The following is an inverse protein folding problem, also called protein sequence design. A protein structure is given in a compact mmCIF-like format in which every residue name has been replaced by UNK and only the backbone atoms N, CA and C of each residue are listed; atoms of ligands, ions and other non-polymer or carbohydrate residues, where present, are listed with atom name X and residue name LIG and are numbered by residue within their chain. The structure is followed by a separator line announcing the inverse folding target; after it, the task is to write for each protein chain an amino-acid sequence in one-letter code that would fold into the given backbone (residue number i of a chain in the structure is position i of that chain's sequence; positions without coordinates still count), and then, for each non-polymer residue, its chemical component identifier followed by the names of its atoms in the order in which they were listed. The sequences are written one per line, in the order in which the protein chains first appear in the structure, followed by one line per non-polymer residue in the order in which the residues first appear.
data_IF_082819959791
#
_entry.id   IF_082819959791
#
_cell.length_a   1.000
_cell.length_b   1.000
_cell.length_c   1.000
_cell.angle_alpha   90.00
_cell.angle_beta   90.00
_cell.angle_gamma   90.00
#
_symmetry.space_group_name_H-M   'P 1'
#
loop_
_entity.id
_entity.type
_entity.pdbx_description
1 polymer ?
#
# COMPACT_ATOMS: atom_id res chain seq x y z
N UNK A 1 -23.48 11.48 -21.36
CA UNK A 1 -23.47 10.05 -21.46
C UNK A 1 -22.79 8.87 -20.45
N UNK A 2 -22.21 9.28 -19.71
CA UNK A 2 -21.85 8.43 -18.39
C UNK A 2 -22.30 8.83 -17.54
N UNK A 3 -23.35 9.45 -17.03
CA UNK A 3 -24.65 9.57 -15.94
C UNK A 3 -25.49 8.77 -16.03
N UNK A 4 -25.66 8.62 -17.23
CA UNK A 4 -26.98 7.53 -17.36
C UNK A 4 -26.25 5.82 -17.57
N UNK A 5 -25.20 5.75 -17.88
CA UNK A 5 -24.86 4.18 -17.42
C UNK A 5 -24.53 4.45 -15.70
N UNK A 6 -24.33 5.17 -15.29
CA UNK A 6 -23.95 4.93 -13.91
C UNK A 6 -25.27 4.95 -13.02
N UNK A 7 -26.20 5.61 -13.45
CA UNK A 7 -28.23 5.45 -13.17
C UNK A 7 -28.35 3.38 -13.34
N UNK A 8 -28.33 3.25 -14.28
CA UNK A 8 -28.74 1.56 -14.40
C UNK A 8 -27.75 0.44 -13.75
N UNK A 9 -26.53 1.15 -13.73
CA UNK A 9 -25.89 0.32 -13.04
C UNK A 9 -26.15 -0.09 -11.77
N UNK A 10 -26.55 1.09 -11.17
CA UNK A 10 -26.68 1.14 -9.50
C UNK A 10 -28.18 0.81 -9.58
N UNK A 11 -29.12 1.08 -10.53
CA UNK A 11 -30.58 0.64 -10.61
C UNK A 11 -30.37 -1.25 -11.16
N UNK A 12 -29.74 -2.16 -11.94
CA UNK A 12 -29.33 -3.29 -12.15
C UNK A 12 -28.83 -3.62 -10.33
N UNK A 13 -28.02 -3.19 -10.21
CA UNK A 13 -27.19 -4.03 -9.01
C UNK A 13 -27.94 -3.95 -7.21
N UNK A 14 -28.09 -3.08 -7.50
CA UNK A 14 -28.91 -2.45 -6.35
C UNK A 14 -30.19 -2.13 -5.88
N UNK A 15 -31.13 -1.76 -6.32
CA UNK A 15 -32.84 -1.56 -7.09
C UNK A 15 -33.19 -0.42 -6.08
N UNK A 16 -31.82 0.29 -5.20
CA UNK A 16 -32.51 1.94 -5.23
C UNK A 16 -33.09 2.24 -6.03
N UNK A 17 -34.16 3.25 -5.13
CA UNK A 17 -34.85 4.49 -5.76
C UNK A 17 -34.32 5.43 -6.36
N UNK A 18 -35.12 6.24 -7.48
CA UNK A 18 -34.93 7.15 -7.66
C UNK A 18 -34.24 8.39 -7.35
N UNK A 19 -34.97 8.64 -6.11
CA UNK A 19 -34.62 10.07 -5.28
C UNK A 19 -33.10 9.48 -4.39
N UNK A 20 -33.03 8.89 -4.44
CA UNK A 20 -31.47 8.31 -3.40
C UNK A 20 -30.44 8.10 -4.41
N UNK A 21 -30.38 7.59 -5.71
CA UNK A 21 -29.48 7.50 -6.76
C UNK A 21 -29.26 9.11 -7.12
N UNK A 22 -29.80 9.70 -7.36
CA UNK A 22 -29.93 11.47 -7.42
C UNK A 22 -28.95 11.74 -6.89
N UNK A 23 -29.15 11.94 -5.02
CA UNK A 23 -28.55 12.31 -4.16
C UNK A 23 -26.81 11.64 -4.19
N UNK A 24 -26.95 10.57 -4.83
CA UNK A 24 -26.00 10.00 -4.82
C UNK A 24 -24.88 10.44 -5.98
N UNK A 25 -25.62 11.20 -7.21
CA UNK A 25 -25.04 11.75 -8.03
C UNK A 25 -24.84 13.26 -8.18
N UNK A 26 -24.79 13.74 -7.05
CA UNK A 26 -24.83 15.52 -6.41
C UNK A 26 -23.63 15.79 -5.85
N UNK A 27 -23.02 14.51 -5.08
CA UNK A 27 -21.28 14.20 -4.82
C UNK A 27 -20.64 14.18 -6.15
N UNK A 28 -20.05 14.96 -6.07
CA UNK A 28 -18.61 15.35 -6.96
C UNK A 28 -17.75 13.86 -7.18
N UNK A 29 -17.83 13.31 -8.44
CA UNK A 29 -17.40 12.00 -9.23
C UNK A 29 -16.23 12.03 -8.36
N UNK A 30 -16.03 10.98 -7.74
CA UNK A 30 -14.56 10.19 -7.53
C UNK A 30 -13.89 9.92 -9.04
N UNK A 31 -13.17 10.72 -9.56
CA UNK A 31 -12.85 10.46 -11.33
C UNK A 31 -12.50 9.23 -11.41
N UNK A 32 -13.18 8.65 -12.08
CA UNK A 32 -12.83 7.39 -13.14
C UNK A 32 -11.64 6.84 -13.37
N UNK A 33 -10.43 7.50 -12.45
CA UNK A 33 -9.25 7.00 -13.25
C UNK A 33 -8.63 6.26 -11.75
N UNK A 34 -8.30 5.07 -11.82
CA UNK A 34 -7.27 4.43 -10.88
C UNK A 34 -5.79 5.13 -11.39
N UNK A 35 -5.72 6.24 -12.21
CA UNK A 35 -4.67 6.62 -12.49
C UNK A 35 -4.65 8.04 -11.61
N UNK A 36 -5.67 8.11 -10.43
CA UNK A 36 -4.86 9.19 -9.50
C UNK A 36 -4.79 8.15 -8.17
N UNK A 37 -5.24 7.46 -7.76
CA UNK A 37 -4.86 6.93 -6.85
C UNK A 37 -3.20 6.19 -6.94
N UNK A 38 -3.00 5.53 -7.70
CA UNK A 38 -1.63 5.18 -8.00
C UNK A 38 -0.65 5.95 -8.13
N UNK A 39 -0.64 7.25 -8.72
CA UNK A 39 0.26 7.78 -9.31
C UNK A 39 0.39 9.21 -7.39
N UNK A 40 -0.55 9.59 -6.81
CA UNK A 40 -0.32 10.24 -5.75
C UNK A 40 -0.07 9.17 -4.35
N UNK A 41 -0.62 7.90 -4.26
CA UNK A 41 0.43 6.81 -3.87
C UNK A 41 1.92 6.52 -4.02
N UNK A 42 1.89 6.73 -5.05
CA UNK A 42 3.61 6.48 -5.16
C UNK A 42 4.39 7.75 -4.39
N UNK A 43 4.03 9.26 -4.89
CA UNK A 43 4.71 10.11 -4.39
C UNK A 43 4.38 9.84 -3.50
N UNK A 44 3.31 9.58 -2.05
CA UNK A 44 2.89 9.57 -0.77
C UNK A 44 3.66 8.30 -0.05
N UNK A 45 3.77 6.76 -0.53
CA UNK A 45 4.92 5.92 -0.38
C UNK A 45 6.71 6.31 -0.33
N UNK A 46 6.75 6.87 -1.70
CA UNK A 46 8.42 7.56 -2.13
C UNK A 46 8.49 8.64 -1.06
N UNK A 47 7.92 9.65 -1.26
CA UNK A 47 8.11 10.98 -0.03
C UNK A 47 8.02 10.74 1.44
N UNK A 48 7.55 9.05 1.67
CA UNK A 48 7.61 8.55 3.59
C UNK A 48 8.67 8.05 3.34
N UNK A 49 9.19 6.80 2.29
CA UNK A 49 10.43 6.21 2.39
C UNK A 49 11.42 7.31 2.64
N UNK A 50 11.34 8.02 2.00
CA UNK A 50 12.37 9.33 2.01
C UNK A 50 12.88 9.70 3.08
N UNK A 51 11.37 9.97 3.72
CA UNK A 51 11.37 11.02 5.25
C UNK A 51 11.22 9.72 6.10
N UNK A 52 11.74 8.56 6.11
CA UNK A 52 11.79 7.64 7.34
C UNK A 52 12.65 8.08 8.51
N UNK A 53 12.05 9.51 9.04
CA UNK A 53 12.44 10.38 9.86
C UNK A 53 12.45 9.59 11.60
N UNK A 54 13.36 9.24 12.43
CA UNK A 54 13.49 9.30 13.92
C UNK A 54 12.32 7.81 14.38
N UNK A 55 12.78 7.24 13.82
CA UNK A 55 12.04 5.58 14.69
C UNK A 55 12.29 5.96 16.45
N UNK A 56 11.08 6.03 17.23
CA UNK A 56 11.52 6.30 18.42
C UNK A 56 12.54 5.01 18.96
N UNK A 57 12.97 4.74 19.76
CA UNK A 57 13.81 3.44 20.81
C UNK A 57 12.73 2.38 21.07
N UNK A 58 11.41 2.60 20.59
CA UNK A 58 10.69 1.69 20.67
C UNK A 58 9.42 1.46 19.15
N UNK A 59 10.34 1.62 18.40
CA UNK A 59 9.79 1.78 16.54
C UNK A 59 8.61 2.60 16.48
N UNK A 60 8.16 3.60 17.30
CA UNK A 60 6.87 4.27 16.83
C UNK A 60 7.42 5.50 16.23
N UNK A 61 6.74 6.09 15.22
CA UNK A 61 6.67 7.53 14.28
C UNK A 61 6.35 8.18 15.25
N UNK A 62 6.97 9.12 15.48
CA UNK A 62 6.72 10.34 16.02
C UNK A 62 5.52 11.39 15.73
N UNK A 63 4.02 10.86 16.23
CA UNK A 63 2.95 11.95 15.57
C UNK A 63 1.92 10.77 14.46
N UNK A 64 2.30 9.20 14.33
CA UNK A 64 1.72 8.28 13.52
C UNK A 64 -0.04 8.26 14.44
N UNK A 65 -1.14 7.89 12.94
CA UNK A 65 -2.16 8.04 13.59
C UNK A 65 -2.05 6.50 13.91
N UNK A 66 -2.74 6.35 14.69
CA UNK A 66 -3.14 4.76 15.46
C UNK A 66 -4.42 3.95 15.57
N UNK A 67 -5.00 3.30 15.02
CA UNK A 67 -6.08 2.68 14.56
C UNK A 67 -6.47 1.48 14.59
N UNK A 68 -7.56 1.45 15.32
CA UNK A 68 -8.19 -0.20 15.58
C UNK A 68 -8.31 -0.58 14.49
N UNK A 69 -8.48 -2.27 14.31
CA UNK A 69 -8.88 -3.13 13.36
C UNK A 69 -10.10 -2.38 12.85
N UNK A 70 -11.50 -2.66 13.55
CA UNK A 70 -12.51 -1.79 13.40
C UNK A 70 -12.75 -0.10 12.02
N UNK A 71 -11.43 0.52 12.84
CA UNK A 71 -11.13 2.05 12.07
C UNK A 71 -10.69 1.70 10.79
N UNK A 72 -9.57 0.69 10.95
CA UNK A 72 -8.46 0.81 9.42
C UNK A 72 -9.53 0.54 8.66
N UNK A 73 -10.75 -1.56 8.98
CA UNK A 73 -11.71 -1.79 8.32
C UNK A 73 -12.52 -0.84 7.28
N UNK A 74 -12.98 0.37 8.18
CA UNK A 74 -14.02 1.87 7.74
C UNK A 74 -13.06 2.53 6.76
N UNK A 75 -11.75 3.15 6.96
CA UNK A 75 -11.18 3.96 6.62
C UNK A 75 -10.49 3.55 5.07
N UNK A 76 -9.91 2.19 4.98
CA UNK A 76 -9.97 1.32 3.20
C UNK A 76 -11.06 0.76 3.20
N UNK A 77 -12.24 0.56 3.32
CA UNK A 77 -13.42 0.07 3.14
C UNK A 77 -13.35 -1.27 2.40
N UNK A 78 -12.58 -2.29 3.92
CA UNK A 78 -13.02 -3.54 3.82
C UNK A 78 -13.80 -3.73 4.88
N UNK A 79 -13.87 -4.97 4.59
CA UNK A 79 -14.69 -5.71 6.33
C UNK A 79 -13.66 -6.20 7.65
N UNK A 80 -13.95 -6.33 8.13
CA UNK A 80 -13.30 -6.81 9.38
C UNK A 80 -12.39 -8.26 9.30
N UNK A 81 -13.15 -9.16 8.74
CA UNK A 81 -13.08 -10.62 8.30
C UNK A 81 -12.06 -10.76 7.21
N UNK A 82 -12.15 -9.60 6.24
CA UNK A 82 -11.11 -8.94 5.32
C UNK A 82 -9.69 -8.77 5.71
N UNK A 83 -9.81 -7.69 6.69
CA UNK A 83 -8.40 -7.14 7.26
C UNK A 83 -7.89 -8.29 8.26
N UNK A 84 -8.38 -9.07 8.66
CA UNK A 84 -7.92 -10.55 9.52
C UNK A 84 -7.25 -11.32 8.61
N UNK A 85 -7.56 -11.10 7.17
CA UNK A 85 -7.11 -12.45 6.62
C UNK A 85 -6.01 -11.84 5.68
N UNK A 86 -5.57 -10.56 5.62
CA UNK A 86 -4.56 -9.32 5.35
C UNK A 86 -3.82 -10.11 6.13
N UNK A 87 -4.03 -9.54 7.59
CA UNK A 87 -3.05 -9.44 9.23
C UNK A 87 -2.46 -11.50 8.93
N UNK A 88 -3.28 -11.69 8.76
CA UNK A 88 -3.38 -13.78 8.70
C UNK A 88 -2.04 -14.27 8.03
N UNK A 89 -2.18 -13.39 6.30
CA UNK A 89 -1.39 -13.14 5.17
C UNK A 89 -0.06 -12.67 5.26
N UNK A 90 0.06 -11.96 6.64
CA UNK A 90 0.98 -10.83 6.71
C UNK A 90 1.47 -9.84 5.84
N UNK A 91 0.30 -9.78 5.69
CA UNK A 91 0.20 -8.21 4.18
C UNK A 91 0.13 -6.88 5.03
N UNK A 92 -0.76 -7.39 6.34
CA UNK A 92 -0.65 -6.30 7.77
C UNK A 92 0.19 -6.58 8.67
N UNK A 93 0.67 -5.42 9.11
CA UNK A 93 1.21 -6.24 10.64
C UNK A 93 0.50 -5.12 11.23
N UNK A 94 -0.10 -5.50 12.71
CA UNK A 94 -0.76 -5.34 13.93
C UNK A 94 0.73 -4.80 14.94
N UNK A 95 0.45 -3.85 15.83
CA UNK A 95 1.30 -3.52 17.12
C UNK A 95 0.38 -3.76 18.18
N UNK A 96 1.18 -4.28 19.05
CA UNK A 96 0.43 -4.54 20.09
C UNK A 96 0.11 -3.27 21.47
N UNK A 97 -1.06 -3.08 21.62
CA UNK A 97 -0.97 -1.76 22.50
C UNK A 97 -2.39 -2.09 23.61
N UNK A 98 -1.62 -2.55 24.50
CA UNK A 98 -1.80 -3.33 25.56
C UNK A 98 -2.73 -4.72 25.68
N UNK A 99 -4.48 -4.57 25.56
CA UNK A 99 -5.24 -5.58 25.03
C UNK A 99 -5.84 -5.78 23.78
N UNK A 100 -4.83 -4.25 23.26
CA UNK A 100 -5.70 -4.29 21.57
C UNK A 100 -4.29 -4.15 20.59
N UNK A 101 -5.04 -4.23 19.49
CA UNK A 101 -3.96 -4.59 18.30
C UNK A 101 -4.36 -3.08 17.67
N UNK A 102 -3.12 -2.46 17.53
CA UNK A 102 -3.26 -1.26 16.51
C UNK A 102 -2.60 -0.55 15.67
N UNK A 103 -2.98 -0.59 14.61
CA UNK A 103 -2.68 -0.58 13.01
C UNK A 103 -2.02 1.22 12.81
N UNK A 104 -0.80 1.26 12.20
CA UNK A 104 -0.67 2.56 11.46
C UNK A 104 -0.74 3.05 10.28
N UNK A 105 -0.17 4.34 9.75
CA UNK A 105 -0.55 5.34 8.18
C UNK A 105 -0.32 3.84 7.78
N UNK A 106 1.24 2.87 7.36
CA UNK A 106 1.66 2.42 6.49
C UNK A 106 0.52 0.95 6.00
N UNK A 107 -0.07 0.52 7.23
CA UNK A 107 -1.39 -0.30 7.27
C UNK A 107 -2.53 0.29 6.52
N UNK A 108 -3.01 1.55 6.90
CA UNK A 108 -4.04 2.49 6.48
C UNK A 108 -3.36 2.16 4.82
N UNK A 109 -2.37 2.94 4.13
CA UNK A 109 -1.79 2.34 2.80
C UNK A 109 -2.14 1.34 2.37
N UNK A 110 -1.51 0.25 3.02
CA UNK A 110 -1.96 -1.43 2.40
C UNK A 110 -3.31 -1.63 1.84
N UNK A 111 -3.85 -1.73 3.15
CA UNK A 111 -4.98 -1.47 3.34
C UNK A 111 -5.58 -0.96 2.02
N UNK A 112 -5.71 0.00 1.68
CA UNK A 112 -6.23 0.82 0.21
C UNK A 112 -5.90 -0.08 -0.86
N UNK A 113 -4.56 -0.19 -0.45
CA UNK A 113 -4.05 -0.89 -2.38
C UNK A 113 -4.80 -2.33 -2.43
N UNK A 114 -5.13 -2.70 -0.53
CA UNK A 114 -5.72 -4.14 -1.18
C UNK A 114 -7.49 -4.63 -1.49
N UNK A 115 -7.73 -3.64 -0.96
CA UNK A 115 -9.13 -2.54 -1.19
C UNK A 115 -9.26 -2.54 -3.19
N UNK A 116 -8.36 -1.60 -3.66
CA UNK A 116 -8.10 -1.71 -4.71
C UNK A 116 -7.83 -3.10 -5.69
N UNK A 117 -7.42 -4.03 -5.38
CA UNK A 117 -7.38 -5.18 -5.58
C UNK A 117 -8.85 -5.73 -5.99
N UNK A 118 -9.35 -5.97 -4.37
CA UNK A 118 -10.31 -6.65 -4.12
C UNK A 118 -11.66 -6.16 -5.25
N UNK A 119 -11.70 -4.92 -5.06
CA UNK A 119 -12.19 -4.17 -6.21
C UNK A 119 -12.47 -4.44 -7.64
N UNK A 120 -11.35 -4.88 -8.05
CA UNK A 120 -11.43 -5.31 -9.48
C UNK A 120 -11.29 -7.15 -9.52
N UNK A 121 -12.02 -7.50 -8.48
CA UNK A 121 -12.05 -9.17 -8.46
C UNK A 121 -11.15 -9.81 -8.03
N UNK A 122 -9.68 -9.18 -7.90
CA UNK A 122 -8.87 -10.31 -7.25
C UNK A 122 -9.10 -10.57 -5.44
N UNK A 123 -8.48 -11.89 -5.55
CA UNK A 123 -8.86 -12.64 -4.32
C UNK A 123 -7.49 -11.91 -2.98
N UNK A 124 -7.56 -12.02 -1.75
CA UNK A 124 -6.79 -11.60 -1.15
C UNK A 124 -5.46 -12.64 -1.12
N UNK A 125 -5.47 -13.63 -1.39
CA UNK A 125 -4.64 -14.74 -1.36
C UNK A 125 -3.62 -14.76 -2.23
N UNK A 126 -3.85 -14.00 -3.80
CA UNK A 126 -3.19 -13.49 -5.04
C UNK A 126 -2.40 -12.04 -4.71
N UNK A 127 -2.29 -11.34 -3.85
CA UNK A 127 -2.12 -10.41 -3.31
C UNK A 127 -0.30 -10.77 -2.31
N UNK A 128 -0.58 -12.14 -2.08
CA UNK A 128 0.75 -12.48 -1.56
C UNK A 128 1.86 -12.91 -2.06
N UNK A 129 1.48 -12.83 -3.84
CA UNK A 129 2.70 -12.55 -3.94
C UNK A 129 4.01 -11.38 -4.26
N UNK A 130 2.97 -10.43 -4.03
CA UNK A 130 3.66 -9.06 -3.79
C UNK A 130 4.22 -8.95 -2.46
N UNK A 131 4.00 -9.63 -1.04
CA UNK A 131 4.62 -9.76 0.05
C UNK A 131 5.69 -10.63 -0.22
N UNK A 132 5.57 -11.72 -1.16
CA UNK A 132 7.27 -12.35 -1.10
C UNK A 132 8.03 -12.13 -2.12
N UNK A 133 7.76 -11.12 -2.86
CA UNK A 133 8.63 -10.23 -3.62
C UNK A 133 9.41 -9.04 -3.34
N UNK A 134 8.72 -8.33 -2.14
CA UNK A 134 9.27 -7.50 -1.01
C UNK A 134 9.85 -8.07 -0.56
N UNK A 135 9.37 -9.13 0.20
CA UNK A 135 11.03 -9.75 0.65
C UNK A 135 12.14 -10.31 0.44
N UNK A 136 11.65 -10.64 -0.75
CA UNK A 136 13.13 -11.07 -1.56
C UNK A 136 13.92 -10.13 -1.88
N UNK A 137 13.10 -9.13 -2.27
CA UNK A 137 14.06 -7.49 -2.63
C UNK A 137 14.85 -6.73 -1.09
N UNK A 138 13.99 -6.66 -0.13
CA UNK A 138 14.62 -6.45 1.49
C UNK A 138 15.94 -7.39 1.54
N UNK A 139 15.55 -8.78 1.17
CA UNK A 139 17.07 -9.24 2.20
C UNK A 139 18.06 -9.36 0.60
N UNK A 140 17.79 -9.02 -0.44
CA UNK A 140 19.17 -8.20 -1.43
C UNK A 140 19.14 -7.18 -1.01
N UNK A 141 19.01 -6.53 -0.54
CA UNK A 141 19.28 -4.98 -0.02
C UNK A 141 20.28 -4.87 1.17
N UNK A 142 19.21 -5.87 2.20
CA UNK A 142 20.07 -6.33 3.46
C UNK A 142 21.46 -6.65 3.34
N UNK A 143 21.46 -7.78 2.25
CA UNK A 143 23.23 -8.55 1.84
C UNK A 143 23.71 -7.10 1.62
N UNK A 144 23.48 -5.95 0.83
CA UNK A 144 24.11 -5.23 0.13
C UNK A 144 24.81 -4.31 1.30
N UNK A 145 23.72 -3.57 2.06
CA UNK A 145 23.94 -2.72 2.86
C UNK A 145 24.54 -2.97 4.37
N UNK A 146 24.00 -4.70 5.26
CA UNK A 146 24.44 -5.15 6.03
C UNK A 146 26.34 -4.86 5.82
N UNK A 147 26.92 -4.93 5.12
CA UNK A 147 28.60 -4.76 5.50
C UNK A 147 28.55 -3.27 5.75
N UNK A 148 28.22 -2.17 5.58
CA UNK A 148 27.83 -0.56 5.22
C UNK A 148 27.30 -0.10 6.50
N UNK A 149 27.42 -0.62 7.23
CA UNK A 149 26.86 -0.49 9.18
C UNK A 149 27.82 -1.02 10.05
N UNK A 150 29.27 -0.88 9.63
CA UNK A 150 29.83 -1.22 10.98
C UNK A 150 29.92 -0.88 12.24
N UNK A 151 29.67 -1.66 13.05
CA UNK A 151 29.18 -1.76 14.25
C UNK A 151 30.36 -1.51 15.09
N UNK A 152 31.48 -1.69 14.82
CA UNK A 152 32.75 -1.49 15.29
C UNK A 152 33.64 -0.19 14.85
N UNK A 153 34.10 0.72 16.22
CA UNK A 153 34.98 1.86 16.03
C UNK A 153 36.12 1.75 15.51
N UNK A 154 35.82 1.61 14.18
CA UNK A 154 37.36 1.47 12.90
C UNK A 154 36.59 1.83 12.28
N UNK A 155 36.34 3.59 12.05
CA UNK A 155 36.78 4.02 10.46
C UNK A 155 36.26 3.51 8.96
N UNK A 156 35.80 2.66 9.07
CA UNK A 156 35.81 2.13 7.21
C UNK A 156 34.24 1.76 6.82
N UNK A 157 32.88 1.65 7.82
CA UNK A 157 32.04 2.19 7.28
C UNK A 157 31.03 3.17 6.69
N UNK A 158 30.20 2.85 5.43
CA UNK A 158 29.86 4.04 4.90
C UNK A 158 29.20 4.96 5.67
N UNK A 159 28.48 5.93 5.63
CA UNK A 159 27.83 6.66 6.46
C UNK A 159 26.49 6.15 6.41
N UNK A 160 25.60 6.10 7.37
CA UNK A 160 24.36 5.67 7.72
C UNK A 160 23.46 6.45 6.71
N UNK A 161 23.65 7.64 6.17
CA UNK A 161 22.92 8.60 5.32
C UNK A 161 23.19 7.81 3.86
N UNK A 162 24.37 7.67 3.03
CA UNK A 162 25.24 6.96 2.02
C UNK A 162 23.97 5.28 2.21
N UNK A 163 24.16 5.05 3.14
CA UNK A 163 23.80 3.66 2.93
C UNK A 163 21.98 3.82 2.78
N UNK A 164 21.40 4.56 3.13
CA UNK A 164 19.76 5.03 3.03
C UNK A 164 19.73 5.83 1.36
N UNK A 165 20.80 6.82 1.02
CA UNK A 165 20.44 6.86 -0.02
C UNK A 165 20.37 5.63 -0.99
N UNK A 166 21.41 5.09 -1.29
CA UNK A 166 21.50 3.59 -1.69
C UNK A 166 20.54 2.57 -2.05
N UNK A 167 20.06 2.60 -0.43
CA UNK A 167 18.50 1.96 -0.38
C UNK A 167 17.70 2.91 -1.15
N UNK A 168 17.09 3.95 -0.79
CA UNK A 168 16.39 4.71 -1.74
C UNK A 168 16.21 4.54 -3.39
N UNK A 169 17.79 4.34 -3.81
CA UNK A 169 17.87 4.35 -5.30
C UNK A 169 17.42 3.33 -5.77
N UNK A 170 17.98 2.26 -5.17
CA UNK A 170 17.80 0.86 -5.42
C UNK A 170 16.39 0.35 -5.35
N UNK A 171 16.03 1.38 -4.77
CA UNK A 171 13.80 0.93 -4.42
C UNK A 171 12.82 1.46 -5.92
N UNK A 172 13.41 2.35 -5.65
CA UNK A 172 13.37 3.21 -7.29
C UNK A 172 13.16 2.84 -8.49
N UNK A 173 14.52 2.18 -8.35
CA UNK A 173 15.52 1.70 -10.22
C UNK A 173 14.38 -0.05 -9.92
N UNK A 174 14.26 -0.67 -8.36
CA UNK A 174 13.91 -1.60 -8.74
C UNK A 174 12.22 -1.70 -8.69
N UNK A 175 11.00 -0.66 -8.89
CA UNK A 175 9.91 -0.46 -9.24
C UNK A 175 9.88 -0.12 -10.31
N UNK A 176 11.19 0.47 -10.54
CA UNK A 176 11.00 1.19 -12.33
C UNK A 176 11.20 -0.09 -13.52
N UNK A 177 12.46 -1.18 -12.88
CA UNK A 177 12.36 -2.29 -13.46
C UNK A 177 10.99 -3.11 -13.33
N UNK A 178 10.20 -3.60 -12.27
CA UNK A 178 9.71 -4.29 -11.94
C UNK A 178 8.09 -3.87 -13.32
N UNK A 179 7.98 -2.41 -13.51
CA UNK A 179 6.78 -1.93 -14.11
C UNK A 179 6.99 -2.23 -15.60
N UNK A 180 8.35 -2.05 -16.19
CA UNK A 180 8.62 -2.31 -17.30
C UNK A 180 8.72 -3.19 -18.00
N UNK A 181 9.13 -4.42 -16.97
CA UNK A 181 8.88 -6.27 -17.16
C UNK A 181 7.52 -6.91 -17.22
N UNK A 182 6.39 -5.68 -16.36
CA UNK A 182 5.69 -6.52 -16.00
C UNK A 182 4.44 -5.58 -17.46
N UNK A 183 5.03 -4.66 -18.04
CA UNK A 183 4.44 -4.17 -19.58
C UNK A 183 5.02 -4.48 -20.61
N UNK A 184 6.35 -5.47 -20.91
CA UNK A 184 6.83 -6.40 -21.62
C UNK A 184 6.13 -7.74 -21.98
N UNK A 185 5.83 -8.29 -20.64
CA UNK A 185 4.89 -9.31 -20.74
C UNK A 185 3.79 -9.58 -20.98
N UNK A 186 2.97 -8.16 -20.29
CA UNK A 186 1.56 -7.80 -21.25
C UNK A 186 1.58 -7.51 -22.75
N UNK A 187 2.55 -6.77 -23.12
CA UNK A 187 2.68 -6.60 -24.74
C UNK A 187 2.75 -7.30 -25.78
N UNK A 188 3.39 -8.85 -24.72
CA UNK A 188 3.49 -10.30 -25.45
C UNK A 188 2.29 -10.87 -25.66
N UNK A 189 0.99 -10.35 -24.77
CA UNK A 189 0.00 -11.68 -24.79
C UNK A 189 -1.41 -10.65 -25.86
N UNK A 190 -0.42 -9.76 -26.54
CA UNK A 190 -1.58 -8.88 -27.35
C UNK A 190 -1.27 -9.08 -28.89
N UNK A 191 -0.44 -9.86 -29.10
CA UNK A 191 -0.24 -10.73 -30.87
C UNK A 191 -0.69 -12.03 -31.34
#
# INVERSE_FOLDING_TARGET
MARITRILRLQRDQHLPLKVIAGLLDQPEPTDEGDGLVPAFRDSVGRRGRTAGTRTADGTLAGSVSVSKGELAAMVGLDEPTVSELERLGLLQGREAGASTVYDDEAILVGRMAACFVGHGFDIRHLRMYLVAAQREAGLLEQLVGPVVGIDGEGSGRPLAEARQLVDELTDAGSALHELLLRRELGLAGR
#
